data_IF_036603231488
#
_entry.id   IF_036603231488
#
_cell.length_a   1.000
_cell.length_b   1.000
_cell.length_c   1.000
_cell.angle_alpha   90.00
_cell.angle_beta   90.00
_cell.angle_gamma   90.00
#
_symmetry.space_group_name_H-M   'P 1'
#
loop_
_entity.id
_entity.type
_entity.pdbx_description
1 polymer ?
#
# COMPACT_ATOMS: atom_id res chain seq x y z
N UNK A 1 -5.34 19.49 20.88
CA UNK A 1 -5.28 19.91 19.48
C UNK A 1 -4.27 19.53 17.94
N UNK A 2 -4.23 17.99 18.09
CA UNK A 2 -3.48 18.53 16.67
C UNK A 2 -4.42 16.52 15.85
N UNK A 3 -4.91 16.61 15.41
CA UNK A 3 -5.58 16.49 14.38
C UNK A 3 -4.95 16.13 13.00
N UNK A 4 -3.95 15.59 13.07
CA UNK A 4 -2.92 15.03 12.00
C UNK A 4 -3.70 14.49 10.87
N UNK A 5 -4.44 15.29 10.27
CA UNK A 5 -5.28 14.25 9.36
C UNK A 5 -4.82 13.02 8.24
N UNK A 6 -4.89 12.08 9.20
CA UNK A 6 -4.12 10.75 8.07
C UNK A 6 -4.77 10.44 7.60
N UNK A 7 -5.99 10.93 7.06
CA UNK A 7 -7.38 10.71 5.50
C UNK A 7 -5.88 11.36 4.47
N UNK A 8 -6.14 12.52 4.39
CA UNK A 8 -4.95 13.26 3.50
C UNK A 8 -4.09 12.73 3.09
N UNK A 9 -3.08 12.52 3.85
CA UNK A 9 -1.89 11.43 3.55
C UNK A 9 -2.12 10.52 3.03
N UNK A 10 -2.76 9.48 3.54
CA UNK A 10 -3.24 7.91 3.07
C UNK A 10 -3.91 8.50 1.30
N UNK A 11 -4.77 9.29 1.42
CA UNK A 11 -5.44 10.28 0.50
C UNK A 11 -3.97 10.11 -1.03
N UNK A 12 -2.98 11.10 -0.58
CA UNK A 12 -1.72 11.70 -1.20
C UNK A 12 -1.06 10.08 -1.34
N UNK A 13 -0.18 9.43 -0.81
CA UNK A 13 0.37 8.05 -1.20
C UNK A 13 -0.51 7.46 -1.75
N UNK A 14 -1.67 6.89 -1.78
CA UNK A 14 -2.79 6.32 -2.87
C UNK A 14 -2.56 7.15 -4.17
N UNK A 15 -2.53 8.35 -4.01
CA UNK A 15 -2.97 8.85 -5.45
C UNK A 15 -1.17 8.35 -5.81
N UNK A 16 -0.69 8.79 -5.39
CA UNK A 16 1.18 8.56 -5.73
C UNK A 16 1.18 7.44 -6.65
N UNK A 17 0.69 5.82 -5.68
CA UNK A 17 0.57 4.65 -6.02
C UNK A 17 -0.07 4.65 -7.80
N UNK A 18 -1.20 4.83 -7.70
CA UNK A 18 -2.33 4.90 -8.62
C UNK A 18 -1.88 6.03 -9.79
N UNK A 19 -1.28 7.26 -9.55
CA UNK A 19 -0.30 7.89 -10.23
C UNK A 19 0.65 6.84 -11.39
N UNK A 20 1.64 6.08 -10.57
CA UNK A 20 2.56 5.77 -10.90
C UNK A 20 1.77 4.35 -11.76
N UNK A 21 0.93 3.56 -10.93
CA UNK A 21 0.07 2.73 -12.24
C UNK A 21 -0.32 3.44 -13.49
N UNK A 22 -0.92 4.22 -13.57
CA UNK A 22 -1.08 4.86 -14.64
C UNK A 22 -0.30 5.67 -15.78
N UNK A 23 0.94 5.68 -15.07
CA UNK A 23 1.98 5.89 -16.05
C UNK A 23 2.18 5.20 -17.00
N UNK A 24 2.11 3.78 -17.09
CA UNK A 24 1.97 2.86 -18.00
C UNK A 24 0.87 3.05 -19.13
N UNK A 25 0.70 4.41 -19.01
CA UNK A 25 -0.18 4.92 -20.16
C UNK A 25 -1.38 4.03 -21.40
N UNK A 26 -1.91 3.00 -20.45
CA UNK A 26 -3.10 2.07 -21.14
C UNK A 26 -4.07 1.36 -19.96
N UNK A 27 -5.28 0.86 -21.11
CA UNK A 27 -6.01 -0.11 -20.36
C UNK A 27 -5.49 -1.17 -19.89
N UNK A 28 -4.74 -1.63 -20.59
CA UNK A 28 -3.76 -3.61 -20.35
C UNK A 28 -3.19 -2.85 -19.80
N UNK A 29 -1.91 -2.29 -19.81
CA UNK A 29 -1.28 -1.86 -18.82
C UNK A 29 -1.50 -1.81 -17.35
N UNK A 30 -2.72 -0.93 -17.24
CA UNK A 30 -3.33 -0.29 -15.42
C UNK A 30 -3.67 -1.44 -15.27
N UNK A 31 -4.71 -2.57 -16.12
CA UNK A 31 -5.06 -3.87 -16.16
C UNK A 31 -3.90 -5.12 -15.33
N UNK A 32 -2.91 -5.00 -16.07
CA UNK A 32 -1.57 -5.67 -15.49
C UNK A 32 -0.89 -5.61 -13.93
N UNK A 33 -0.70 -4.01 -13.74
CA UNK A 33 -0.25 -3.69 -12.49
C UNK A 33 -1.58 -3.77 -11.72
N UNK A 34 -2.94 -3.99 -12.17
CA UNK A 34 -3.76 -3.91 -11.25
C UNK A 34 -3.90 -5.49 -10.88
N UNK A 35 -3.49 -6.54 -11.69
CA UNK A 35 -3.45 -7.82 -11.18
C UNK A 35 -2.28 -8.35 -10.25
N UNK A 36 -0.75 -7.68 -10.71
CA UNK A 36 0.47 -7.32 -9.93
C UNK A 36 0.33 -6.96 -8.53
N UNK A 37 -0.40 -6.11 -8.38
CA UNK A 37 -1.00 -5.54 -7.16
C UNK A 37 -1.31 -6.35 -6.35
N UNK A 38 -3.12 -6.97 -6.92
CA UNK A 38 -3.42 -7.65 -6.36
C UNK A 38 -2.72 -9.27 -6.10
N UNK A 39 -1.53 -9.61 -6.56
CA UNK A 39 -0.76 -10.53 -6.22
C UNK A 39 0.24 -9.50 -5.05
N UNK A 40 0.69 -9.02 -5.14
CA UNK A 40 1.61 -8.55 -4.40
C UNK A 40 0.68 -8.14 -2.69
N UNK A 41 -0.58 -7.83 -2.98
CA UNK A 41 -1.39 -7.46 -1.95
C UNK A 41 -2.22 -9.05 -1.39
N UNK A 42 -1.79 -9.83 -1.80
CA UNK A 42 -2.58 -11.34 -2.02
C UNK A 42 -0.97 -12.07 -0.89
N UNK A 43 -0.05 -11.72 -1.52
CA UNK A 43 1.32 -12.42 -1.28
C UNK A 43 1.92 -12.08 -0.16
N UNK A 44 1.47 -10.58 0.40
CA UNK A 44 1.57 -9.61 1.51
C UNK A 44 0.79 -10.20 2.36
N UNK A 45 -0.44 -10.11 2.24
CA UNK A 45 -1.60 -10.70 3.33
C UNK A 45 -1.25 -12.16 3.83
N UNK A 46 -0.86 -12.98 2.62
CA UNK A 46 -0.40 -14.61 3.08
C UNK A 46 1.07 -13.75 3.87
N UNK A 47 1.72 -13.71 3.59
CA UNK A 47 3.06 -13.33 4.33
C UNK A 47 2.53 -12.62 5.57
N UNK A 48 1.68 -11.68 5.58
CA UNK A 48 1.22 -10.61 7.27
C UNK A 48 0.11 -11.59 7.95
N UNK A 49 -0.48 -12.69 7.05
CA UNK A 49 -1.23 -13.78 8.13
C UNK A 49 -0.10 -14.81 8.59
N UNK A 50 0.84 -14.79 8.55
CA UNK A 50 1.68 -15.56 9.30
C UNK A 50 2.80 -15.04 10.34
N UNK A 51 2.56 -14.37 11.00
CA UNK A 51 3.32 -13.70 11.76
C UNK A 51 4.87 -12.64 11.70
N UNK A 52 4.75 -12.02 11.13
CA UNK A 52 5.05 -10.47 10.98
C UNK A 52 4.64 -9.46 12.09
N UNK A 53 4.35 -9.78 13.55
CA UNK A 53 4.39 -8.67 14.71
C UNK A 53 4.93 -7.37 14.29
N UNK A 54 4.37 -6.26 13.61
CA UNK A 54 4.81 -5.31 12.86
C UNK A 54 4.73 -4.20 14.27
N UNK A 55 3.72 -5.04 15.68
CA UNK A 55 3.79 -4.21 16.73
C UNK A 55 5.04 -4.47 17.56
N UNK A 56 5.96 -5.49 17.59
CA UNK A 56 7.66 -5.58 18.27
C UNK A 56 8.06 -4.67 17.79
N UNK A 57 8.19 -4.51 16.64
CA UNK A 57 9.25 -3.40 15.28
C UNK A 57 8.80 -2.21 16.29
N UNK A 58 7.43 -1.82 16.40
CA UNK A 58 6.76 -0.03 17.12
C UNK A 58 7.24 0.26 17.85
N UNK A 59 6.85 -1.31 18.66
CA UNK A 59 6.96 -1.19 20.42
C UNK A 59 8.70 -0.98 21.21
N UNK A 60 9.59 -1.22 20.06
CA UNK A 60 10.95 -1.16 20.23
C UNK A 60 11.45 0.88 19.93
N UNK A 61 10.52 1.90 20.74
CA UNK A 61 11.02 2.94 20.16
C UNK A 61 10.56 3.48 22.13
N UNK A 62 10.96 2.72 23.13
CA UNK A 62 11.77 3.49 24.11
C UNK A 62 12.86 4.48 24.20
#
# INVERSE_FOLDING_TARGET
MNSFPTLPLIGMATGIILGLAGAFGGLGAFLLVLVLGAVGFFVGRIAEGGEVDLSSLMARRR
#
